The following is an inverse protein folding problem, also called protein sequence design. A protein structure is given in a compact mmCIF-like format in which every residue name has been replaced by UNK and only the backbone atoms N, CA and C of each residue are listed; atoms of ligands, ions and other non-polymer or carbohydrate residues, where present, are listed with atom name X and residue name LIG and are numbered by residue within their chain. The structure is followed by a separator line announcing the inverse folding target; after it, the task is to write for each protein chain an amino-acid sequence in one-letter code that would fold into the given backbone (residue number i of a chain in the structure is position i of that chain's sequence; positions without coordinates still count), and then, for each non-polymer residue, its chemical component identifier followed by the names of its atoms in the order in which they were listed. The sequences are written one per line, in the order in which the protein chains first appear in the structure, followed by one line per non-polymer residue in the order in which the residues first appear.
data_IF_212464584585
#
_entry.id   IF_212464584585
#
_cell.length_a   1.000
_cell.length_b   1.000
_cell.length_c   1.000
_cell.angle_alpha   90.00
_cell.angle_beta   90.00
_cell.angle_gamma   90.00
#
_symmetry.space_group_name_H-M   'P 1'
#
loop_
_entity.id
_entity.type
_entity.pdbx_description
1 polymer ?
#
# COMPACT_ATOMS: atom_id res chain seq x y z
N UNK A 1 23.52 -10.56 -36.25
CA UNK A 1 23.71 -9.03 -35.67
C UNK A 1 23.40 -8.74 -34.25
N UNK A 2 24.34 -8.77 -33.40
CA UNK A 2 24.17 -8.97 -31.78
C UNK A 2 23.61 -7.76 -31.62
N UNK A 3 22.64 -7.38 -31.13
CA UNK A 3 21.66 -6.26 -30.67
C UNK A 3 22.57 -5.73 -29.27
N UNK A 4 23.40 -5.17 -29.41
CA UNK A 4 24.40 -4.34 -28.31
C UNK A 4 23.06 -4.43 -26.99
N UNK A 5 22.92 -4.48 -26.01
CA UNK A 5 22.08 -3.32 -25.03
C UNK A 5 22.54 -2.44 -24.36
N UNK A 6 21.76 -1.15 -25.53
CA UNK A 6 21.45 0.05 -25.12
C UNK A 6 20.96 0.19 -23.42
N UNK A 7 21.28 0.47 -22.54
CA UNK A 7 21.44 0.78 -21.33
C UNK A 7 19.81 0.02 -21.07
N UNK A 8 19.56 -1.34 -20.89
CA UNK A 8 19.02 -2.45 -20.43
C UNK A 8 17.92 -2.29 -20.69
N UNK A 9 17.06 -1.75 -21.90
CA UNK A 9 16.28 -1.65 -22.92
C UNK A 9 16.31 -2.81 -23.09
N UNK A 10 15.33 -4.15 -23.68
CA UNK A 10 15.76 -4.83 -24.73
C UNK A 10 14.70 -4.58 -25.91
N UNK A 11 15.29 -4.25 -26.85
CA UNK A 11 14.92 -3.16 -27.89
C UNK A 11 14.63 -4.64 -29.08
N UNK A 12 13.41 -5.80 -28.58
CA UNK A 12 13.61 -6.72 -30.03
C UNK A 12 12.16 -6.23 -31.22
N UNK A 13 12.67 -6.27 -32.78
CA UNK A 13 12.02 -5.88 -32.95
C UNK A 13 11.44 -4.24 -33.47
N UNK A 14 12.16 -3.25 -32.95
CA UNK A 14 11.41 -2.10 -32.44
C UNK A 14 10.18 -1.85 -32.04
N UNK A 15 10.13 -2.91 -30.80
CA UNK A 15 9.15 -2.47 -29.71
C UNK A 15 9.66 -3.07 -28.10
N UNK A 16 9.91 -2.21 -27.79
CA UNK A 16 10.19 -1.99 -26.44
C UNK A 16 9.11 -3.01 -25.63
N UNK A 17 9.57 -4.44 -24.70
CA UNK A 17 8.62 -5.28 -23.99
C UNK A 17 8.72 -4.82 -22.77
N UNK A 18 7.70 -4.06 -21.88
CA UNK A 18 7.71 -3.59 -20.77
C UNK A 18 8.07 -4.15 -20.06
N UNK A 19 7.71 -5.72 -19.61
CA UNK A 19 8.01 -7.01 -18.54
C UNK A 19 9.43 -7.67 -18.72
N UNK A 20 10.17 -7.65 -19.94
CA UNK A 20 11.32 -8.62 -20.37
C UNK A 20 11.92 -7.18 -19.34
N UNK A 21 11.68 -6.08 -19.75
CA UNK A 21 12.67 -4.67 -19.49
C UNK A 21 12.99 -4.78 -17.76
N UNK A 22 11.47 -4.91 -17.19
CA UNK A 22 11.43 -4.90 -16.26
C UNK A 22 12.19 -6.22 -15.17
N UNK A 23 12.15 -7.45 -15.88
CA UNK A 23 13.36 -8.31 -15.15
C UNK A 23 14.70 -7.70 -15.40
N UNK A 24 15.06 -7.33 -16.28
CA UNK A 24 16.28 -6.45 -16.29
C UNK A 24 16.89 -5.58 -15.34
N UNK A 25 15.89 -4.71 -15.45
CA UNK A 25 15.90 -3.68 -13.84
C UNK A 25 15.86 -4.33 -12.82
N UNK A 26 14.87 -5.06 -12.12
CA UNK A 26 15.20 -6.21 -11.31
C UNK A 26 16.59 -6.75 -11.05
N UNK A 27 17.33 -7.11 -12.02
CA UNK A 27 18.58 -7.56 -12.09
C UNK A 27 19.57 -6.28 -11.30
N UNK A 28 19.59 -5.49 -12.30
CA UNK A 28 20.22 -3.99 -11.59
C UNK A 28 19.80 -3.59 -10.62
N UNK A 29 18.82 -3.65 -10.11
CA UNK A 29 18.23 -3.62 -8.54
C UNK A 29 19.14 -4.09 -7.94
N UNK A 30 18.92 -4.93 -7.80
CA UNK A 30 19.89 -6.24 -7.33
C UNK A 30 21.60 -5.77 -6.54
N UNK A 31 21.86 -5.96 -8.22
CA UNK A 31 23.18 -5.28 -7.83
C UNK A 31 23.56 -3.95 -7.21
N UNK A 32 22.89 -3.03 -7.54
CA UNK A 32 22.73 -1.78 -6.30
C UNK A 32 22.11 -2.07 -5.00
N UNK A 33 22.43 -3.04 -4.19
CA UNK A 33 21.97 -2.94 -3.01
C UNK A 33 21.10 -1.63 -1.81
N UNK A 34 22.55 -0.77 -2.30
CA UNK A 34 22.43 0.69 -1.68
C UNK A 34 21.05 1.34 -1.73
N UNK A 35 20.45 1.11 -3.07
CA UNK A 35 19.12 1.76 -3.13
C UNK A 35 18.04 0.96 -2.01
N UNK A 36 17.94 -0.09 -2.47
CA UNK A 36 16.78 -1.07 -1.46
C UNK A 36 16.56 -0.49 -0.32
N UNK A 37 18.52 -0.38 0.27
CA UNK A 37 19.17 -0.22 1.83
C UNK A 37 18.52 1.29 2.09
N UNK A 38 18.80 2.07 1.40
CA UNK A 38 18.38 3.85 1.80
C UNK A 38 16.81 4.01 1.47
N UNK A 39 15.99 3.19 0.60
CA UNK A 39 14.43 2.98 0.70
C UNK A 39 13.74 2.48 2.12
N UNK A 40 14.30 1.10 2.61
CA UNK A 40 14.80 0.44 3.98
C UNK A 40 14.70 1.55 5.14
N UNK A 41 15.64 2.45 5.34
CA UNK A 41 16.06 3.00 5.76
C UNK A 41 15.28 4.19 6.50
N UNK A 42 15.14 4.75 5.47
CA UNK A 42 14.27 6.24 5.50
C UNK A 42 12.60 5.55 5.56
N UNK A 43 12.36 4.75 5.35
CA UNK A 43 10.53 4.26 5.72
C UNK A 43 10.90 3.75 7.32
N UNK A 44 11.85 2.73 7.66
CA UNK A 44 11.85 2.71 8.92
C UNK A 44 12.16 3.90 9.78
N UNK A 45 13.34 4.59 9.72
CA UNK A 45 13.37 5.92 10.44
C UNK A 45 11.72 6.70 10.67
N UNK A 46 11.00 6.63 9.40
CA UNK A 46 9.54 6.64 10.10
C UNK A 46 8.82 6.05 11.10
N UNK A 47 8.56 4.55 10.26
CA UNK A 47 7.97 3.67 10.75
C UNK A 47 8.23 2.78 12.06
N UNK A 48 9.37 2.96 12.65
CA UNK A 48 9.49 2.75 14.25
C UNK A 48 9.19 3.53 15.10
N UNK A 49 9.37 4.67 14.89
CA UNK A 49 8.41 5.99 16.17
C UNK A 49 7.03 6.13 15.87
N UNK A 50 6.67 5.95 14.19
CA UNK A 50 5.35 5.63 14.57
C UNK A 50 4.69 4.75 15.27
N UNK A 51 4.97 3.34 15.18
CA UNK A 51 4.87 2.06 15.60
C UNK A 51 4.77 2.16 17.23
N UNK A 52 5.64 2.88 17.66
CA UNK A 52 6.11 2.91 19.15
C UNK A 52 5.60 4.06 19.38
N UNK A 53 4.68 5.23 18.85
CA UNK A 53 3.70 6.00 19.22
C UNK A 53 2.32 5.50 19.36
N UNK A 54 1.84 4.84 17.96
CA UNK A 54 0.65 3.92 18.20
C UNK A 54 0.63 3.42 19.20
N UNK A 55 1.71 2.19 19.27
CA UNK A 55 1.91 1.17 20.73
C UNK A 55 1.43 2.11 22.37
N UNK A 56 2.39 2.85 22.54
CA UNK A 56 2.10 3.89 23.67
C UNK A 56 0.25 4.10 24.14
N UNK A 57 -0.09 4.92 22.66
CA UNK A 57 -1.45 5.30 22.82
C UNK A 57 -2.41 4.24 22.81
N UNK A 58 -2.10 2.88 21.99
CA UNK A 58 -3.05 2.41 22.30
C UNK A 58 -3.08 1.10 23.28
N UNK A 59 -1.66 1.03 24.12
CA UNK A 59 -1.91 0.39 25.33
C UNK A 59 -2.45 1.71 26.77
N UNK A 60 -2.47 2.99 26.27
CA UNK A 60 -2.84 3.77 27.03
C UNK A 60 -4.37 3.58 26.81
N UNK A 61 -4.96 3.83 25.93
CA UNK A 61 -6.31 3.31 25.68
C UNK A 61 -6.40 2.00 26.45
N UNK A 62 -5.85 0.55 25.95
CA UNK A 62 -6.70 -0.49 26.75
C UNK A 62 -6.53 -0.38 28.25
N UNK A 63 -5.51 -0.03 28.98
CA UNK A 63 -5.19 0.31 30.35
C UNK A 63 -6.41 1.05 30.71
N UNK A 64 -6.78 2.24 30.03
CA UNK A 64 -8.18 2.94 30.52
C UNK A 64 -9.36 2.18 30.34
N UNK A 65 -9.17 0.96 29.83
CA UNK A 65 -10.87 0.81 29.09
C UNK A 65 -11.22 -0.14 29.51
N UNK A 66 -12.57 -0.41 30.68
CA UNK A 66 -12.67 -1.59 31.68
C UNK A 66 -13.29 -2.60 30.25
N UNK A 67 -12.49 -3.26 29.60
CA UNK A 67 -13.08 -4.42 28.80
C UNK A 67 -12.76 -5.91 29.43
N UNK A 68 -14.08 -6.21 28.97
CA UNK A 68 -14.26 -7.95 29.68
C UNK A 68 -13.44 -8.48 28.53
N UNK A 69 -12.29 -8.97 29.10
CA UNK A 69 -11.76 -9.60 28.57
C UNK A 69 -11.74 -11.16 28.64
N UNK A 70 -12.77 -11.48 29.28
CA UNK A 70 -13.29 -12.94 30.11
C UNK A 70 -14.41 -13.26 29.03
N UNK A 71 -15.23 -12.32 28.78
CA UNK A 71 -15.87 -12.10 27.54
C UNK A 71 -15.28 -12.57 26.54
N UNK A 72 -14.12 -11.24 25.79
CA UNK A 72 -13.65 -11.55 24.77
C UNK A 72 -12.72 -13.31 24.20
N UNK A 73 -12.24 -13.89 25.30
CA UNK A 73 -11.97 -15.11 25.26
C UNK A 73 -13.05 -16.61 25.01
N UNK A 74 -14.18 -15.92 25.20
CA UNK A 74 -15.23 -16.98 25.57
C UNK A 74 -16.12 -16.89 24.00
N UNK A 75 -15.51 -15.83 23.05
CA UNK A 75 -16.34 -16.23 22.03
C UNK A 75 -16.42 -17.38 21.06
N UNK A 76 -16.81 -17.61 20.29
CA UNK A 76 -17.28 -18.68 19.27
C UNK A 76 -17.57 -18.65 18.18
N UNK A 77 -16.99 -19.07 17.46
CA UNK A 77 -17.55 -19.40 15.80
C UNK A 77 -18.81 -20.30 15.90
N UNK A 78 -19.14 -20.98 16.55
CA UNK A 78 -20.97 -21.20 16.99
C UNK A 78 -21.36 -20.61 17.43
N UNK A 79 -21.07 -19.76 17.99
CA UNK A 79 -22.36 -18.41 18.59
C UNK A 79 -21.55 -16.93 17.96
N UNK A 80 -21.98 -17.18 16.58
CA UNK A 80 -21.66 -15.96 15.69
C UNK A 80 -22.59 -14.61 16.18
N UNK A 81 -23.48 -15.15 16.57
CA UNK A 81 -24.56 -13.50 16.88
C UNK A 81 -24.08 -13.45 18.39
N UNK A 82 -23.74 -14.14 19.28
CA UNK A 82 -23.40 -13.79 20.82
C UNK A 82 -21.65 -13.36 20.60
N UNK A 83 -21.03 -13.61 19.92
CA UNK A 83 -19.66 -13.07 19.22
C UNK A 83 -19.91 -11.45 18.84
N UNK A 84 -20.55 -11.80 17.93
CA UNK A 84 -20.97 -10.31 17.66
C UNK A 84 -21.35 -9.09 18.79
N UNK A 85 -22.41 -9.81 19.33
CA UNK A 85 -22.94 -8.56 20.27
C UNK A 85 -21.58 -8.16 21.37
N UNK A 86 -21.13 -9.29 21.57
CA UNK A 86 -19.77 -9.07 22.44
C UNK A 86 -18.82 -7.92 21.94
N UNK A 87 -18.51 -8.42 20.98
CA UNK A 87 -17.67 -7.41 20.00
C UNK A 87 -18.57 -5.79 19.81
N UNK A 88 -19.40 -5.86 19.26
CA UNK A 88 -20.14 -4.64 19.65
C UNK A 88 -20.14 -4.10 20.88
N UNK A 89 -20.10 -4.36 22.01
CA UNK A 89 -19.97 -4.23 23.55
C UNK A 89 -18.96 -3.69 23.44
N UNK A 90 -17.58 -4.51 23.69
CA UNK A 90 -16.29 -4.01 23.42
C UNK A 90 -16.07 -2.66 22.61
N UNK A 91 -16.41 -2.61 21.04
CA UNK A 91 -16.41 -1.51 20.30
C UNK A 91 -16.93 -0.13 20.75
N UNK A 92 -18.40 -0.36 21.46
CA UNK A 92 -18.67 0.75 22.08
C UNK A 92 -17.61 1.49 22.86
N UNK A 93 -17.13 0.57 24.16
CA UNK A 93 -16.35 1.14 24.77
C UNK A 93 -15.13 1.77 24.45
N UNK A 94 -14.42 1.35 23.72
CA UNK A 94 -12.88 1.32 22.58
C UNK A 94 -13.27 2.71 21.51
N UNK A 95 -13.91 2.84 20.91
CA UNK A 95 -14.30 3.40 19.49
C UNK A 95 -14.40 5.23 19.86
N UNK A 96 -14.90 5.78 21.14
CA UNK A 96 -15.20 7.03 21.26
C UNK A 96 -13.51 7.65 21.72
N UNK A 97 -12.92 6.67 22.48
CA UNK A 97 -11.24 6.69 22.57
C UNK A 97 -10.66 6.66 21.53
N UNK A 98 -10.78 5.72 20.95
CA UNK A 98 -9.86 5.53 19.73
C UNK A 98 -9.83 6.68 18.52
N UNK A 99 -11.00 6.80 18.74
CA UNK A 99 -11.47 8.34 17.47
C UNK A 99 -11.14 9.47 18.26
N UNK A 100 -11.01 9.81 19.90
CA UNK A 100 -10.19 10.52 20.22
C UNK A 100 -9.12 11.03 20.00
N UNK A 101 -7.99 9.78 19.93
CA UNK A 101 -6.83 9.43 19.72
C UNK A 101 -6.76 10.11 18.02
N UNK A 102 -7.25 8.71 17.57
CA UNK A 102 -7.21 8.98 15.87
C UNK A 102 -7.15 10.53 15.23
N UNK A 103 -8.20 11.33 15.78
CA UNK A 103 -8.65 12.79 15.49
C UNK A 103 -6.98 13.70 15.17
N UNK A 104 -6.35 13.52 15.84
CA UNK A 104 -5.37 14.30 15.72
C UNK A 104 -4.00 13.10 15.63
N UNK A 105 -3.48 12.17 15.85
CA UNK A 105 -2.71 11.50 15.63
C UNK A 105 -2.74 11.16 14.31
N UNK A 106 -3.69 10.27 13.64
CA UNK A 106 -3.35 9.95 12.15
C UNK A 106 -3.60 11.41 11.39
N UNK A 107 -3.57 12.41 11.08
CA UNK A 107 -3.53 13.56 10.51
C UNK A 107 -2.20 13.81 10.59
N UNK A 108 -1.71 13.72 11.88
CA UNK A 108 -0.24 14.31 12.17
C UNK A 108 0.81 13.15 11.67
N UNK A 109 0.45 12.07 11.25
CA UNK A 109 1.05 10.51 11.08
C UNK A 109 0.79 10.92 9.70
N UNK A 110 0.34 11.12 9.13
CA UNK A 110 0.15 11.19 7.58
C UNK A 110 0.82 12.85 7.46
N UNK A 111 0.58 14.08 7.67
CA UNK A 111 1.92 14.83 7.38
C UNK A 111 2.68 14.59 7.61
N UNK A 112 3.40 14.19 8.59
CA UNK A 112 5.29 13.56 8.17
C UNK A 112 5.48 12.61 7.50
N UNK A 113 4.52 11.75 7.66
CA UNK A 113 4.82 10.61 6.65
C UNK A 113 4.92 11.06 4.67
N UNK A 114 3.75 12.16 4.78
CA UNK A 114 4.54 12.87 3.49
C UNK A 114 5.37 13.96 3.42
N UNK A 115 6.16 14.29 4.41
CA UNK A 115 7.26 14.84 4.23
C UNK A 115 8.23 13.93 4.18
N UNK A 116 8.72 13.27 5.16
CA UNK A 116 9.30 12.31 5.18
C UNK A 116 9.81 11.15 3.77
N UNK A 117 8.27 11.18 3.19
CA UNK A 117 8.15 10.05 2.02
C UNK A 117 8.89 10.72 1.00
N UNK A 118 8.49 12.48 0.51
CA UNK A 118 8.71 13.40 -0.24
C UNK A 118 10.26 13.24 -0.22
N UNK A 119 10.92 13.59 1.25
CA UNK A 119 12.86 13.64 1.10
C UNK A 119 13.44 12.36 1.07
N UNK A 120 12.89 11.07 1.67
CA UNK A 120 13.61 10.06 1.25
C UNK A 120 13.48 9.52 0.03
N UNK A 121 12.10 9.69 -0.62
CA UNK A 121 11.84 9.88 -2.53
C UNK A 121 12.97 10.28 -3.20
N UNK A 122 13.40 11.83 -2.87
CA UNK A 122 14.20 12.59 -3.32
C UNK A 122 15.87 12.07 -3.36
N UNK A 123 15.75 11.31 -2.27
CA UNK A 123 17.58 11.10 -2.05
C UNK A 123 17.26 9.60 -2.54
N UNK A 124 16.42 9.10 -2.67
CA UNK A 124 16.70 7.51 -3.51
C UNK A 124 16.99 8.10 -4.89
N UNK A 125 15.90 8.09 -5.68
CA UNK A 125 16.16 8.89 -6.98
C UNK A 125 17.42 9.43 -7.60
N UNK A 126 18.11 10.48 -6.63
CA UNK A 126 19.28 11.11 -6.83
C UNK A 126 20.44 10.48 -6.76
N UNK A 127 20.64 8.99 -6.18
CA UNK A 127 21.38 8.27 -5.88
C UNK A 127 21.49 7.30 -7.30
N UNK A 128 20.15 6.98 -7.20
CA UNK A 128 20.44 6.38 -8.91
C UNK A 128 20.22 6.94 -9.88
N UNK A 129 19.94 8.23 -10.13
CA UNK A 129 20.45 9.57 -10.78
C UNK A 129 20.66 10.77 -10.17
N UNK A 130 21.73 11.32 -10.25
CA UNK A 130 22.25 12.60 -10.22
C UNK A 130 22.17 14.04 -11.04
N UNK A 131 21.84 13.36 -12.06
CA UNK A 131 20.83 14.72 -13.10
C UNK A 131 19.29 14.99 -12.70
N UNK A 132 18.60 13.94 -11.80
CA UNK A 132 17.66 14.34 -11.61
C UNK A 132 17.96 16.25 -10.33
N UNK A 133 16.26 16.72 -10.73
CA UNK A 133 16.20 17.85 -9.90
C UNK A 133 15.99 17.79 -8.99
N UNK A 134 16.45 17.72 -7.59
CA UNK A 134 15.90 18.41 -5.85
C UNK A 134 14.81 19.15 -6.04
N UNK A 135 13.44 18.36 -6.19
CA UNK A 135 12.40 19.44 -6.41
C UNK A 135 11.84 18.91 -5.00
N UNK A 136 12.26 18.88 -3.49
CA UNK A 136 11.44 18.58 -2.41
C UNK A 136 10.06 19.55 -1.99
N UNK A 137 10.02 20.20 -2.51
CA UNK A 137 8.23 21.33 -2.06
C UNK A 137 7.16 20.23 -2.90
N UNK A 138 7.98 20.25 -4.32
CA UNK A 138 6.93 19.76 -5.32
C UNK A 138 6.52 18.59 -5.23
N UNK A 139 7.60 17.66 -5.01
CA UNK A 139 7.29 16.07 -4.53
C UNK A 139 6.55 16.29 -3.23
N UNK A 140 6.63 17.12 -2.39
CA UNK A 140 5.40 17.14 -1.17
C UNK A 140 3.96 17.39 -1.46
N UNK A 141 4.13 18.20 -2.20
CA UNK A 141 3.13 18.52 -2.75
C UNK A 141 2.16 17.01 -4.09
N UNK A 142 2.75 16.60 -4.78
CA UNK A 142 2.59 15.65 -5.34
C UNK A 142 2.17 14.50 -4.20
N UNK A 143 3.40 13.64 -3.08
CA UNK A 143 2.71 12.75 -2.53
C UNK A 143 1.59 13.19 -1.24
N UNK A 144 1.49 14.35 -1.15
CA UNK A 144 0.06 14.91 -0.78
C UNK A 144 -1.36 14.55 -1.27
N UNK A 145 -1.30 14.93 -2.25
CA UNK A 145 -2.46 15.06 -3.65
C UNK A 145 -2.66 12.99 -3.84
N UNK A 146 -1.56 12.72 -3.73
CA UNK A 146 -1.48 10.77 -3.81
C UNK A 146 -2.17 10.55 -2.19
N UNK A 147 -2.08 11.05 -1.59
CA UNK A 147 -2.34 10.54 0.06
C UNK A 147 -3.73 10.86 0.16
N UNK A 148 -4.11 12.13 -0.20
CA UNK A 148 -5.48 12.41 -0.81
C UNK A 148 -6.40 11.69 -1.63
N UNK A 149 -6.48 11.25 -2.85
CA UNK A 149 -6.32 10.52 -3.33
C UNK A 149 -6.63 9.14 -3.20
N UNK A 150 -5.86 8.70 -1.94
CA UNK A 150 -5.82 7.30 -1.53
C UNK A 150 -7.00 7.03 -0.13
N UNK A 151 -7.12 8.09 0.49
CA UNK A 151 -7.90 8.48 1.42
C UNK A 151 -9.41 8.67 0.68
N UNK A 152 -9.49 9.38 0.04
CA UNK A 152 -10.58 9.72 -0.61
C UNK A 152 -11.14 8.71 -1.62
N UNK A 153 -10.64 7.69 -2.55
CA UNK A 153 -11.08 6.17 -2.41
C UNK A 153 -11.07 5.03 -1.31
N UNK A 154 -10.68 4.97 -0.04
CA UNK A 154 -10.69 4.76 0.67
C UNK A 154 -12.42 5.00 1.26
N UNK A 155 -12.30 6.01 1.84
CA UNK A 155 -13.96 6.80 2.07
C UNK A 155 -14.96 6.28 1.26
N UNK A 156 -14.64 6.60 -0.37
CA UNK A 156 -15.73 6.45 -1.09
C UNK A 156 -16.06 4.70 -1.04
N UNK A 157 -14.79 3.32 -0.88
CA UNK A 157 -15.01 2.25 -0.47
C UNK A 157 -16.13 2.14 0.29
N UNK A 158 -15.87 2.68 1.62
CA UNK A 158 -16.57 2.59 3.14
C UNK A 158 -17.75 3.30 2.76
N UNK A 159 -18.16 4.05 1.85
CA UNK A 159 -19.55 4.89 1.94
C UNK A 159 -20.10 3.41 0.90
N UNK A 160 -19.65 3.35 -0.14
CA UNK A 160 -20.16 2.11 -0.47
C UNK A 160 -20.53 0.75 0.30
N UNK A 161 -19.89 0.74 0.91
CA UNK A 161 -20.08 -0.65 2.14
C UNK A 161 -21.58 -0.48 2.70
N UNK A 162 -21.27 0.76 3.37
CA UNK A 162 -22.43 0.95 4.31
C UNK A 162 -23.64 1.05 3.53
N UNK A 163 -23.37 1.06 2.73
CA UNK A 163 -24.84 1.51 1.15
C UNK A 163 -25.43 0.16 0.90
N UNK A 164 -24.35 -0.66 0.82
CA UNK A 164 -24.65 -2.40 0.54
C UNK A 164 -25.37 -2.79 1.58
N UNK A 165 -24.70 -2.66 2.93
CA UNK A 165 -25.02 -2.83 4.11
C UNK A 165 -26.75 -2.44 4.21
N UNK A 166 -26.62 -1.27 3.89
CA UNK A 166 -28.10 -0.50 4.33
C UNK A 166 -29.15 -1.07 3.25
N UNK A 167 -28.65 -1.37 2.19
CA UNK A 167 -29.94 -2.07 0.75
C UNK A 167 -29.88 -3.55 1.51
N UNK A 168 -29.13 -4.46 1.71
CA UNK A 168 -29.07 -5.58 1.64
C UNK A 168 -29.49 -6.46 3.10
N UNK A 169 -28.69 -5.93 4.22
CA UNK A 169 -28.91 -6.23 5.81
C UNK A 169 -29.74 -5.31 6.88
N UNK A 170 -29.52 -4.45 6.37
CA UNK A 170 -29.96 -3.47 7.76
C UNK A 170 -31.42 -3.01 7.36
N UNK A 171 -31.57 -2.37 6.36
CA UNK A 171 -32.61 -1.87 6.28
C UNK A 171 -34.13 -3.09 6.10
N UNK A 172 -33.98 -4.50 5.45
CA UNK A 172 -34.33 -5.65 5.88
C UNK A 172 -35.07 -5.63 7.01
N UNK A 173 -34.13 -5.96 7.70
CA UNK A 173 -34.12 -6.27 8.84
C UNK A 173 -35.00 -5.28 9.61
N UNK A 174 -35.17 -4.08 9.24
CA UNK A 174 -35.71 -2.71 10.02
C UNK A 174 -37.05 -2.82 9.47
N UNK A 175 -37.26 -3.30 8.63
CA UNK A 175 -38.84 -3.60 7.62
C UNK A 175 -39.81 -5.47 8.09
N UNK A 176 -38.57 -5.43 9.01
CA UNK A 176 -38.99 -7.01 9.32
C UNK A 176 -39.11 -8.13 8.20
N UNK A 177 -38.21 -8.12 7.56
CA UNK A 177 -38.02 -8.58 6.09
C UNK A 177 -36.40 -9.65 6.61
N UNK A 178 -36.27 -10.60 5.74
CA UNK A 178 -34.85 -11.48 6.10
C UNK A 178 -33.70 -10.89 5.17
N UNK A 179 -32.41 -10.89 6.32
CA UNK A 179 -31.43 -10.44 5.29
C UNK A 179 -30.72 -11.17 4.30
N UNK A 180 -30.55 -10.10 3.26
CA UNK A 180 -30.21 -11.06 2.09
C UNK A 180 -28.54 -10.65 1.67
N UNK A 181 -27.88 -11.85 2.58
CA UNK A 181 -26.44 -11.80 2.61
C UNK A 181 -25.76 -12.35 1.42
N UNK A 182 -26.44 -13.12 0.52
CA UNK A 182 -25.68 -13.64 -0.38
C UNK A 182 -25.73 -11.90 -1.58
N UNK A 183 -26.93 -11.06 -1.38
CA UNK A 183 -27.00 -10.10 -2.04
C UNK A 183 -25.68 -8.90 -1.54
N UNK A 184 -25.40 -8.83 -0.57
CA UNK A 184 -24.64 -8.17 0.56
C UNK A 184 -23.75 -8.56 -0.04
N UNK A 185 -22.58 -9.71 0.04
CA UNK A 185 -21.64 -10.31 -0.26
C UNK A 185 -21.11 -10.16 -1.53
N UNK A 186 -21.82 -10.33 -3.01
CA UNK A 186 -21.67 -9.97 -4.20
C UNK A 186 -22.13 -8.68 -4.77
N UNK A 187 -21.98 -7.95 -4.22
CA UNK A 187 -22.53 -6.55 -4.36
C UNK A 187 -21.35 -6.16 -3.31
N UNK A 188 -20.85 -6.38 -2.15
CA UNK A 188 -19.34 -6.31 -1.59
C UNK A 188 -17.98 -6.14 -2.75
N UNK A 189 -18.50 -7.66 -3.27
CA UNK A 189 -17.37 -7.91 -4.24
C UNK A 189 -16.98 -7.26 -5.14
N UNK A 190 -18.18 -6.87 -6.25
CA UNK A 190 -18.65 -6.20 -7.56
C UNK A 190 -17.78 -4.95 -7.04
N UNK A 191 -18.27 -3.92 -6.02
CA UNK A 191 -18.04 -2.55 -5.36
C UNK A 191 -16.35 -2.27 -5.33
N UNK A 192 -15.77 -3.96 -4.36
CA UNK A 192 -14.36 -3.69 -4.36
C UNK A 192 -13.84 -3.85 -5.52
N UNK A 193 -13.59 -4.83 -6.21
CA UNK A 193 -13.34 -5.30 -7.88
C UNK A 193 -13.46 -3.99 -7.95
N UNK A 194 -14.52 -3.34 -9.11
CA UNK A 194 -14.47 -1.71 -9.69
C UNK A 194 -13.71 -1.11 -9.21
N UNK A 195 -13.75 -0.53 -7.55
CA UNK A 195 -12.58 0.58 -7.05
C UNK A 195 -11.55 0.17 -7.21
N UNK A 196 -10.99 -1.34 -7.00
CA UNK A 196 -9.65 -1.82 -6.95
C UNK A 196 -8.84 -1.32 -8.42
N UNK A 197 -9.79 -1.99 -9.53
CA UNK A 197 -9.76 -1.81 -11.05
C UNK A 197 -9.58 -0.60 -11.22
N UNK A 198 -10.63 0.80 -10.84
CA UNK A 198 -10.08 2.18 -10.89
C UNK A 198 -9.22 2.63 -10.33
N UNK A 199 -8.73 2.50 -9.21
CA UNK A 199 -7.64 2.88 -8.74
C UNK A 199 -5.95 2.47 -9.41
N UNK A 200 -5.97 1.13 -9.90
CA UNK A 200 -5.16 0.82 -10.49
C UNK A 200 -4.92 1.21 -12.01
N UNK A 201 -6.18 1.96 -12.26
CA UNK A 201 -5.96 2.60 -13.52
C UNK A 201 -5.69 3.94 -13.31
N UNK A 202 -5.68 4.44 -12.42
CA UNK A 202 -5.57 5.94 -11.95
C UNK A 202 -4.20 5.83 -11.56
N UNK A 203 -3.83 5.46 -10.23
CA UNK A 203 -2.89 5.73 -9.89
C UNK A 203 -0.96 5.53 -10.17
N UNK A 204 -1.01 5.03 -11.13
CA UNK A 204 0.12 5.20 -12.04
C UNK A 204 0.53 6.54 -12.62
N UNK A 205 -0.55 7.45 -12.99
CA UNK A 205 -0.59 8.68 -13.19
C UNK A 205 0.10 9.75 -11.87
N UNK A 206 -0.23 9.11 -10.91
CA UNK A 206 -0.10 9.73 -9.57
C UNK A 206 1.31 9.22 -9.48
N UNK A 207 1.98 8.05 -9.39
CA UNK A 207 3.33 7.99 -9.37
C UNK A 207 4.35 8.15 -10.16
N UNK A 208 3.85 8.96 -11.74
CA UNK A 208 5.08 9.00 -12.84
C UNK A 208 4.64 10.65 -12.35
N UNK A 209 4.08 11.17 -12.03
CA UNK A 209 4.15 12.95 -11.70
C UNK A 209 5.39 12.99 -10.59
N UNK A 210 5.73 12.64 -9.83
CA UNK A 210 7.20 12.85 -9.05
C UNK A 210 8.27 13.13 -9.63
N UNK A 211 8.52 11.67 -10.45
CA UNK A 211 9.43 11.62 -12.11
C UNK A 211 9.80 12.88 -12.43
N UNK A 212 8.86 12.47 -13.01
CA UNK A 212 8.07 13.94 -14.37
C UNK A 212 8.85 15.20 -13.78
N UNK A 213 8.40 15.08 -12.71
CA UNK A 213 8.75 16.67 -12.09
C UNK A 213 10.10 16.95 -11.69
N UNK A 214 10.93 15.87 -11.30
CA UNK A 214 12.19 15.70 -11.43
C UNK A 214 13.30 16.11 -12.66
N UNK A 215 12.59 15.15 -13.42
CA UNK A 215 13.48 15.57 -14.87
C UNK A 215 13.57 16.53 -15.61
N UNK A 216 12.16 17.18 -15.53
CA UNK A 216 11.76 18.14 -16.62
C UNK A 216 12.21 19.27 -15.48
N UNK A 217 11.97 19.29 -14.06
CA UNK A 217 11.54 20.50 -13.50
C UNK A 217 10.72 21.40 -13.77
N UNK A 218 9.63 20.56 -13.80
CA UNK A 218 8.38 20.98 -13.60
C UNK A 218 7.47 20.93 -12.07
N UNK A 219 6.70 22.30 -12.32
CA UNK A 219 6.09 22.30 -10.90
C UNK A 219 4.34 21.28 -11.02
N UNK A 220 3.95 21.38 -9.46
CA UNK A 220 2.73 20.64 -9.45
C UNK A 220 1.96 20.60 -10.22
N UNK A 221 1.33 21.31 -10.93
CA UNK A 221 0.40 21.06 -12.03
C UNK A 221 0.89 20.69 -13.30
N UNK A 222 2.17 21.20 -13.97
CA UNK A 222 2.88 20.94 -15.03
C UNK A 222 2.98 19.38 -15.40
N UNK A 223 3.84 19.30 -13.87
CA UNK A 223 4.27 17.50 -13.76
C UNK A 223 3.00 16.45 -13.67
N UNK A 224 1.48 17.00 -13.54
CA UNK A 224 0.06 15.85 -13.61
C UNK A 224 0.31 16.05 -14.83
N UNK A 225 -0.09 17.06 -15.62
CA UNK A 225 -0.52 17.17 -16.58
C UNK A 225 0.15 16.49 -17.94
N UNK A 226 1.67 16.67 -17.50
CA UNK A 226 2.48 15.83 -18.44
C UNK A 226 2.43 14.58 -18.07
N UNK A 227 2.12 13.67 -16.93
CA UNK A 227 1.36 12.54 -16.75
C UNK A 227 0.97 12.05 -17.23
N UNK A 228 -0.09 12.94 -17.42
CA UNK A 228 -1.43 12.44 -18.21
C UNK A 228 -1.39 12.37 -20.16
N UNK A 229 -0.47 13.50 -20.24
CA UNK A 229 -0.01 13.18 -21.63
C UNK A 229 1.50 12.42 -22.38
N UNK A 230 1.26 11.24 -21.41
CA UNK A 230 2.76 10.16 -22.02
C UNK A 230 2.37 9.17 -22.98
N UNK A 231 1.41 9.70 -23.79
CA UNK A 231 1.27 9.02 -25.23
C UNK A 231 1.62 7.39 -25.19
N UNK A 232 2.59 6.79 -26.07
CA UNK A 232 2.69 5.57 -25.86
C UNK A 232 3.40 4.52 -24.75
N UNK A 233 4.00 5.20 -23.93
CA UNK A 233 4.37 5.14 -22.58
C UNK A 233 3.61 5.05 -21.89
N UNK A 234 2.72 5.07 -21.65
CA UNK A 234 1.25 4.96 -20.93
C UNK A 234 1.15 3.76 -21.13
N UNK A 235 0.93 2.56 -21.70
CA UNK A 235 0.65 1.39 -21.88
C UNK A 235 1.44 0.33 -21.62
N UNK A 236 3.07 0.98 -21.29
CA UNK A 236 4.21 0.48 -20.50
C UNK A 236 4.08 0.90 -19.12
N UNK A 237 3.87 1.89 -18.91
CA UNK A 237 3.70 2.27 -17.74
C UNK A 237 2.77 1.52 -16.83
N UNK A 238 1.62 1.84 -17.36
CA UNK A 238 0.22 0.62 -17.07
C UNK A 238 0.59 -0.52 -16.64
N UNK A 239 1.45 -1.29 -18.00
CA UNK A 239 1.63 -2.60 -17.63
C UNK A 239 2.20 -2.94 -16.48
N UNK A 240 3.88 -2.06 -16.41
CA UNK A 240 4.26 -2.13 -15.33
C UNK A 240 3.72 -1.93 -14.04
N UNK A 241 2.38 -0.98 -13.67
CA UNK A 241 2.28 -0.98 -12.56
C UNK A 241 0.85 -1.74 -12.10
N UNK A 242 0.66 -3.30 -13.10
CA UNK A 242 -0.34 -3.32 -13.29
C UNK A 242 0.50 -4.93 -12.84
N UNK A 243 1.57 -5.46 -12.94
CA UNK A 243 2.61 -6.24 -12.84
C UNK A 243 2.99 -6.50 -11.55
N UNK A 244 3.59 -4.94 -10.80
CA UNK A 244 3.61 -4.51 -9.20
C UNK A 244 2.34 -4.45 -8.71
N UNK A 245 0.91 -4.73 -8.82
CA UNK A 245 0.23 -5.14 -8.04
C UNK A 245 -0.08 -6.50 -8.06
N UNK A 246 0.45 -7.49 -9.23
CA UNK A 246 -0.17 -8.93 -8.77
C UNK A 246 1.10 -9.17 -7.75
N UNK A 247 2.65 -9.13 -7.92
CA UNK A 247 3.56 -8.73 -6.99
C UNK A 247 3.31 -8.68 -5.65
N UNK A 248 2.62 -7.21 -5.49
CA UNK A 248 2.14 -7.31 -4.13
C UNK A 248 0.98 -8.37 -3.24
N UNK A 249 0.48 -8.52 -3.94
CA UNK A 249 -0.43 -9.47 -3.98
C UNK A 249 -0.04 -10.39 -3.57
N UNK A 250 0.83 -11.04 -4.63
CA UNK A 250 1.44 -12.44 -3.82
C UNK A 250 2.38 -12.56 -2.99
N UNK A 251 3.09 -10.75 -2.45
CA UNK A 251 4.11 -11.44 -1.51
C UNK A 251 3.12 -10.81 0.12
N UNK A 252 1.99 -10.35 0.12
CA UNK A 252 0.98 -10.76 0.95
C UNK A 252 0.19 -11.94 1.34
N UNK A 253 -0.27 -12.92 0.26
CA UNK A 253 -0.54 -14.44 -0.12
C UNK A 253 1.14 -15.10 0.57
N UNK A 254 1.94 -14.48 0.33
CA UNK A 254 3.07 -15.21 0.53
C UNK A 254 3.53 -15.50 2.23
N UNK A 255 3.52 -13.82 2.43
CA UNK A 255 3.55 -13.73 3.78
C UNK A 255 2.21 -14.19 5.10
N UNK A 256 0.77 -14.32 4.67
CA UNK A 256 -0.09 -15.11 4.86
C UNK A 256 0.08 -17.05 5.21
N UNK A 257 0.65 -17.45 4.09
CA UNK A 257 1.04 -18.27 4.15
C UNK A 257 1.89 -18.91 5.08
N UNK A 258 3.40 -18.30 4.80
CA UNK A 258 4.54 -18.11 5.72
C UNK A 258 3.67 -18.27 7.39
N UNK A 259 2.94 -17.14 7.46
CA UNK A 259 2.18 -16.95 8.91
C UNK A 259 1.55 -18.01 9.55
N UNK A 260 0.67 -18.84 8.58
CA UNK A 260 0.45 -20.17 8.75
C UNK A 260 0.89 -21.32 8.95
N UNK A 261 2.37 -21.27 8.73
CA UNK A 261 3.09 -22.67 8.57
C UNK A 261 3.27 -23.11 9.57
N UNK A 262 3.78 -22.32 10.91
CA UNK A 262 3.68 -23.13 12.30
C UNK A 262 2.46 -23.85 12.56
N UNK A 263 1.11 -23.62 12.22
CA UNK A 263 -0.47 -23.99 12.96
C UNK A 263 -0.23 -25.64 12.56
N UNK A 264 0.07 -26.23 11.58
CA UNK A 264 0.08 -27.81 11.81
C UNK A 264 0.97 -28.29 13.09
N UNK A 265 2.29 -27.60 13.74
CA UNK A 265 2.88 -27.88 14.88
C UNK A 265 2.70 -27.66 16.02
N UNK A 266 0.96 -27.12 16.38
CA UNK A 266 0.61 -26.63 17.60
C UNK A 266 1.55 -27.74 19.11
N UNK A 267 1.59 -28.65 18.59
CA UNK A 267 2.32 -29.53 20.07
C UNK A 267 3.64 -28.69 20.52
N UNK A 268 4.31 -28.23 19.71
CA UNK A 268 5.44 -27.91 19.78
C UNK A 268 5.91 -26.18 19.64
N UNK A 269 4.06 -25.62 19.31
CA UNK A 269 4.75 -24.05 18.80
C UNK A 269 4.25 -23.39 20.24
N UNK A 270 5.77 -22.66 20.75
CA UNK A 270 5.61 -21.49 21.59
C UNK A 270 4.68 -20.63 21.01
N UNK A 271 4.19 -19.77 22.28
CA UNK A 271 3.51 -18.37 21.86
C UNK A 271 4.88 -17.05 22.12
N UNK A 272 5.82 -17.51 22.48
CA UNK A 272 7.33 -16.75 22.29
C UNK A 272 7.54 -17.32 20.83
N UNK A 273 7.91 -18.21 20.17
CA UNK A 273 8.63 -18.49 18.91
C UNK A 273 7.97 -18.45 17.85
N UNK A 274 6.62 -18.54 17.65
CA UNK A 274 5.14 -17.44 16.68
C UNK A 274 5.09 -16.12 16.76
N UNK A 275 5.60 -15.37 18.13
CA UNK A 275 6.04 -13.76 18.04
C UNK A 275 7.31 -13.31 16.83
N UNK A 276 7.90 -14.52 17.45
CA UNK A 276 9.55 -13.92 16.98
C UNK A 276 9.58 -14.65 15.09
N UNK A 277 8.56 -15.56 14.91
CA UNK A 277 8.60 -15.83 13.80
C UNK A 277 7.89 -14.70 12.94
N UNK A 278 6.01 -14.54 13.25
CA UNK A 278 5.57 -13.40 12.87
C UNK A 278 6.35 -11.67 12.34
N UNK A 279 6.84 -12.00 13.52
CA UNK A 279 7.64 -10.66 13.58
C UNK A 279 8.96 -10.88 11.96
N UNK A 280 9.71 -12.02 12.11
CA UNK A 280 10.62 -12.29 11.13
C UNK A 280 9.84 -12.18 10.23
N UNK A 281 8.66 -13.10 9.27
CA UNK A 281 7.83 -13.00 8.17
C UNK A 281 7.45 -11.42 8.36
N UNK A 282 7.11 -10.57 9.15
CA UNK A 282 6.81 -9.58 8.62
C UNK A 282 7.97 -8.45 8.28
N UNK A 283 9.16 -8.72 9.01
CA UNK A 283 10.65 -7.97 8.13
C UNK A 283 10.65 -8.32 6.86
N UNK A 284 10.48 -9.95 6.29
CA UNK A 284 10.91 -10.49 5.07
C UNK A 284 9.75 -9.37 4.12
N UNK A 285 8.44 -9.58 4.65
CA UNK A 285 7.56 -8.67 3.43
C UNK A 285 7.88 -7.46 3.32
N UNK A 286 7.86 -6.65 4.64
CA UNK A 286 8.73 -5.10 4.31
C UNK A 286 9.71 -5.12 3.41
N UNK A 287 10.98 -5.74 3.18
CA UNK A 287 11.92 -5.83 2.59
C UNK A 287 11.88 -6.22 1.66
N UNK A 288 11.40 -6.94 0.96
CA UNK A 288 10.85 -7.36 -0.33
C UNK A 288 9.78 -6.80 -1.06
N UNK A 289 8.91 -6.05 -0.23
CA UNK A 289 8.02 -4.48 -0.99
C UNK A 289 8.85 -3.91 -0.93
N UNK A 290 9.57 -3.10 -0.16
CA UNK A 290 10.11 -2.17 -0.55
C UNK A 290 11.54 -2.23 -2.10
N UNK A 291 12.05 -3.58 -1.99
CA UNK A 291 12.60 -3.88 -2.90
C UNK A 291 12.00 -3.71 -3.90
N UNK A 292 10.69 -4.01 -4.56
CA UNK A 292 10.04 -3.94 -5.66
C UNK A 292 9.32 -2.77 -5.81
N UNK A 293 9.26 -1.76 -5.03
CA UNK A 293 8.42 -0.45 -4.80
C UNK A 293 9.91 0.25 -5.77
N UNK A 294 11.23 -0.06 -5.59
CA UNK A 294 12.86 0.80 -5.97
C UNK A 294 12.55 0.44 -7.38
N UNK A 295 12.76 -1.05 -7.52
CA UNK A 295 13.10 -1.38 -8.72
C UNK A 295 11.65 -0.87 -10.05
N UNK A 296 10.61 -0.47 -9.41
CA UNK A 296 9.54 -0.22 -10.28
C UNK A 296 9.77 1.35 -10.66
N UNK A 297 10.25 1.93 -9.41
CA UNK A 297 11.04 3.58 -9.32
C UNK A 297 12.22 3.64 -10.73
N UNK A 298 13.10 2.68 -10.13
CA UNK A 298 13.85 2.55 -11.57
C UNK A 298 13.84 2.64 -13.11
N UNK A 299 12.71 1.03 -13.38
CA UNK A 299 12.06 0.49 -14.46
C UNK A 299 11.36 2.20 -15.08
N UNK A 300 10.55 2.74 -13.97
CA UNK A 300 10.06 4.13 -14.75
C UNK A 300 10.96 4.96 -15.06
N UNK A 301 12.43 5.12 -14.67
CA UNK A 301 13.16 5.96 -14.90
C UNK A 301 14.07 5.83 -16.43
N UNK A 302 14.42 4.85 -16.51
CA UNK A 302 15.04 3.85 -17.56
C UNK A 302 13.88 3.87 -18.64
N UNK A 303 12.50 3.40 -18.94
CA UNK A 303 11.86 3.17 -19.94
C UNK A 303 11.52 4.78 -20.15
N UNK A 304 11.51 5.57 -19.37
CA UNK A 304 11.80 7.29 -19.73
C UNK A 304 12.39 7.77 -20.75
N UNK A 305 13.70 7.53 -20.40
CA UNK A 305 15.22 7.63 -21.31
C UNK A 305 15.28 6.49 -22.51
N UNK A 306 14.61 5.63 -22.59
CA UNK A 306 14.81 5.21 -24.09
C UNK A 306 13.83 5.19 -24.56
N UNK A 307 13.17 6.65 -24.44
CA UNK A 307 12.01 7.14 -25.29
C UNK A 307 12.43 8.81 -25.39
N UNK A 308 13.24 9.01 -24.74
CA UNK A 308 13.01 10.87 -24.75
C UNK A 308 14.99 10.80 -25.86
N UNK A 309 15.53 9.86 -25.54
CA UNK A 309 16.95 9.68 -26.30
C UNK A 309 16.57 8.73 -27.80
#
# INVERSE_FOLDING_TARGET
MEQIPQDGVVVAAGTVRGTQSFVHTLSECWRRPSLTALEVLWRWAYGVPALLVLRHEGLKILQATPLDYAALKSMTVVDPLGSAQTLVKALALLLPRVMGVAMWLAPLLVVVWVIVSAVGRTVVLRRADKRLHARVGTLIVLQAVRVVALQGSFAVWFWCMERVAEWTVTGPIALGGEPNLVGYFSLVIVATLGLFTLWAVVSWALSVAPLVAMLRGLGVVGSLAAAFRLGPLKSKLVEINLVMGIVKIALIVLAMVFSATPLPFESVTTPEFLFWWWVGVTVLYFLGSDFFHVARQVAYLQLWRAYED
#
